data_IF_522486094868
#
_entry.id   IF_522486094868
#
_cell.length_a   1.000
_cell.length_b   1.000
_cell.length_c   1.000
_cell.angle_alpha   90.00
_cell.angle_beta   90.00
_cell.angle_gamma   90.00
#
_symmetry.space_group_name_H-M   'P 1'
#
loop_
_entity.id
_entity.type
_entity.pdbx_description
1 polymer ?
#
# COMPACT_ATOMS: atom_id res chain seq x y z
N UNK A 1 -34.40 -57.90 -13.82
CA UNK A 1 -32.96 -58.00 -14.05
C UNK A 1 -32.54 -57.31 -14.53
N UNK A 2 -32.51 -57.52 -15.76
CA UNK A 2 -32.03 -57.21 -17.32
C UNK A 2 -31.68 -55.70 -17.54
N UNK A 3 -32.27 -55.22 -16.86
CA UNK A 3 -31.37 -53.56 -16.60
C UNK A 3 -30.56 -53.70 -16.21
N UNK A 4 -30.50 -53.72 -14.72
CA UNK A 4 -29.30 -54.15 -13.96
C UNK A 4 -27.48 -54.35 -14.72
N UNK A 5 -28.01 -55.67 -15.18
CA UNK A 5 -27.08 -56.44 -15.88
C UNK A 5 -26.63 -55.96 -17.03
N UNK A 6 -27.74 -54.90 -17.82
CA UNK A 6 -27.06 -54.36 -18.99
C UNK A 6 -26.29 -52.62 -18.58
N UNK A 7 -26.65 -52.10 -17.10
CA UNK A 7 -26.16 -51.11 -16.77
C UNK A 7 -24.36 -51.51 -16.66
N UNK A 8 -24.70 -52.85 -15.52
CA UNK A 8 -22.87 -53.29 -15.07
C UNK A 8 -22.43 -53.80 -16.64
N UNK A 9 -23.10 -54.31 -17.32
CA UNK A 9 -21.98 -54.31 -18.51
C UNK A 9 -21.09 -53.22 -19.31
N UNK A 10 -21.81 -51.90 -19.43
CA UNK A 10 -21.66 -51.06 -19.77
C UNK A 10 -20.75 -50.46 -18.94
N UNK A 11 -20.65 -50.26 -18.04
CA UNK A 11 -20.13 -49.79 -16.86
C UNK A 11 -18.39 -50.63 -16.67
N UNK A 12 -18.41 -51.55 -17.22
CA UNK A 12 -17.73 -52.65 -17.44
C UNK A 12 -16.21 -52.01 -18.78
N UNK A 13 -17.70 -52.09 -20.05
CA UNK A 13 -17.02 -51.74 -21.40
C UNK A 13 -16.30 -50.16 -21.05
N UNK A 14 -16.75 -49.49 -20.16
CA UNK A 14 -16.34 -48.08 -20.31
C UNK A 14 -15.29 -47.88 -19.56
N UNK A 15 -15.08 -48.62 -17.88
CA UNK A 15 -14.68 -48.49 -17.60
C UNK A 15 -13.11 -49.11 -17.19
N UNK A 16 -12.97 -50.36 -18.15
CA UNK A 16 -12.17 -50.98 -18.54
C UNK A 16 -11.01 -50.86 -19.33
N UNK A 17 -11.42 -50.36 -20.80
CA UNK A 17 -10.87 -49.68 -21.66
C UNK A 17 -10.16 -48.14 -21.00
N UNK A 18 -10.77 -47.09 -19.90
CA UNK A 18 -10.48 -46.22 -19.93
C UNK A 18 -9.41 -46.61 -18.59
N UNK A 19 -9.24 -47.39 -17.46
CA UNK A 19 -8.15 -47.99 -16.93
C UNK A 19 -6.57 -48.46 -17.93
N UNK A 20 -7.12 -48.90 -18.70
CA UNK A 20 -5.75 -49.47 -19.56
C UNK A 20 -5.28 -49.21 -20.33
N UNK A 21 -5.85 -47.63 -20.59
CA UNK A 21 -5.27 -46.55 -21.87
C UNK A 21 -4.75 -45.64 -20.50
N UNK A 22 -4.97 -45.60 -19.76
CA UNK A 22 -4.32 -44.51 -18.06
C UNK A 22 -3.24 -44.39 -17.88
N UNK A 23 -2.16 -45.58 -18.27
CA UNK A 23 -0.78 -45.47 -18.42
C UNK A 23 -0.57 -45.52 -19.63
N UNK A 24 -0.90 -45.26 -20.61
CA UNK A 24 -0.16 -44.69 -22.21
C UNK A 24 -0.38 -42.87 -21.62
N UNK A 25 -1.37 -42.65 -21.10
CA UNK A 25 -1.33 -40.73 -21.15
C UNK A 25 -0.79 -40.64 -19.94
N UNK A 26 -0.60 -41.36 -18.96
CA UNK A 26 -0.15 -41.08 -17.81
C UNK A 26 1.18 -40.33 -17.66
N UNK A 27 2.49 -40.45 -18.67
CA UNK A 27 3.82 -40.27 -18.74
C UNK A 27 3.52 -38.54 -19.43
N UNK A 28 2.64 -37.97 -20.21
CA UNK A 28 2.48 -36.95 -20.88
C UNK A 28 1.58 -35.85 -20.25
N UNK A 29 0.67 -36.29 -19.32
CA UNK A 29 -0.33 -35.46 -18.35
C UNK A 29 0.43 -35.46 -17.15
N UNK A 30 1.61 -36.12 -16.68
CA UNK A 30 1.85 -35.91 -15.20
C UNK A 30 3.02 -35.00 -15.36
N UNK A 31 3.46 -35.10 -16.52
CA UNK A 31 4.90 -33.58 -16.48
C UNK A 31 4.29 -31.98 -16.69
N UNK A 32 2.98 -32.00 -17.64
CA UNK A 32 2.15 -30.81 -17.87
C UNK A 32 1.85 -30.29 -15.87
N UNK A 33 1.23 -31.40 -15.30
CA UNK A 33 0.54 -31.56 -14.21
C UNK A 33 1.68 -31.06 -13.01
N UNK A 34 2.50 -32.03 -13.22
CA UNK A 34 4.05 -31.07 -12.02
C UNK A 34 4.42 -29.93 -12.27
N UNK A 35 4.61 -29.53 -13.82
CA UNK A 35 5.04 -28.27 -13.97
C UNK A 35 3.19 -27.10 -13.84
N UNK A 36 2.18 -27.19 -13.42
CA UNK A 36 1.15 -26.20 -13.52
C UNK A 36 1.34 -26.09 -11.55
N UNK A 37 1.47 -27.71 -10.60
CA UNK A 37 1.65 -27.66 -9.89
C UNK A 37 2.62 -27.36 -9.57
N UNK A 38 3.88 -27.38 -9.57
CA UNK A 38 5.24 -26.28 -8.80
C UNK A 38 4.98 -24.86 -9.37
N UNK A 39 4.43 -24.29 -10.56
CA UNK A 39 4.06 -23.28 -10.45
C UNK A 39 3.25 -22.68 -9.56
N UNK A 40 2.00 -23.11 -9.15
CA UNK A 40 1.08 -23.01 -8.41
C UNK A 40 2.05 -23.08 -7.14
N UNK A 41 2.69 -23.69 -6.70
CA UNK A 41 3.20 -23.46 -5.50
C UNK A 41 4.48 -22.78 -5.06
N UNK A 42 5.40 -22.68 -6.40
CA UNK A 42 6.16 -21.19 -6.19
C UNK A 42 5.96 -20.00 -6.29
N UNK A 43 4.74 -19.84 -6.80
CA UNK A 43 3.45 -18.62 -6.84
C UNK A 43 3.12 -18.29 -5.09
N UNK A 44 2.64 -19.39 -4.51
CA UNK A 44 2.27 -19.73 -3.16
C UNK A 44 3.38 -19.47 -2.69
N UNK A 45 4.42 -19.88 -2.51
CA UNK A 45 5.66 -19.29 -2.24
C UNK A 45 6.28 -18.35 -2.04
N UNK A 46 6.16 -18.10 -3.07
CA UNK A 46 6.70 -16.55 -2.96
C UNK A 46 6.09 -15.56 -2.89
N UNK A 47 4.18 -15.37 -2.58
CA UNK A 47 3.33 -14.96 -1.59
C UNK A 47 3.32 -14.84 -0.18
N UNK A 48 3.93 -16.25 0.18
CA UNK A 48 4.13 -16.02 1.77
C UNK A 48 5.78 -15.34 2.17
N UNK A 49 6.66 -15.22 1.56
CA UNK A 49 8.17 -14.71 1.28
C UNK A 49 7.80 -13.25 1.64
N UNK A 50 6.82 -12.80 0.11
CA UNK A 50 6.59 -11.08 0.26
C UNK A 50 6.17 -10.98 1.10
N UNK A 51 5.20 -11.56 1.84
CA UNK A 51 4.39 -11.01 3.34
C UNK A 51 5.50 -11.13 4.18
N UNK A 52 6.20 -12.13 4.47
CA UNK A 52 7.74 -12.15 5.46
C UNK A 52 8.02 -10.98 5.58
N UNK A 53 8.16 -10.48 4.08
CA UNK A 53 9.36 -9.71 3.60
C UNK A 53 9.01 -8.31 4.11
N UNK A 54 7.54 -8.01 3.92
CA UNK A 54 6.86 -7.05 4.13
C UNK A 54 6.31 -6.95 5.94
N UNK A 55 6.17 -7.93 6.77
CA UNK A 55 6.26 -7.83 7.93
C UNK A 55 7.05 -7.40 9.03
N UNK A 56 8.69 -7.98 8.29
CA UNK A 56 9.69 -7.87 8.36
C UNK A 56 9.89 -6.10 8.65
N UNK A 57 9.98 -5.82 7.18
CA UNK A 57 9.93 -4.52 6.90
C UNK A 57 9.11 -3.47 8.04
N UNK A 58 8.48 -3.81 8.06
CA UNK A 58 7.35 -3.07 8.96
C UNK A 58 7.52 -2.93 10.45
N UNK A 59 8.03 -4.31 11.08
CA UNK A 59 9.16 -3.82 11.94
C UNK A 59 10.19 -3.09 11.93
N UNK A 60 11.01 -2.94 11.29
CA UNK A 60 12.17 -1.96 10.93
C UNK A 60 11.34 -0.48 10.85
N UNK A 61 10.46 -0.38 10.34
CA UNK A 61 9.98 0.60 9.53
C UNK A 61 9.16 1.33 11.45
N UNK A 62 8.41 0.72 12.19
CA UNK A 62 8.25 1.01 13.24
C UNK A 62 9.37 1.35 14.09
N UNK A 63 10.88 0.39 14.41
CA UNK A 63 11.11 1.28 15.30
C UNK A 63 12.65 2.34 14.72
N UNK A 64 12.63 2.35 13.18
CA UNK A 64 12.86 3.72 13.02
C UNK A 64 11.87 5.08 12.83
N UNK A 65 11.05 5.64 12.49
CA UNK A 65 9.95 6.26 12.63
C UNK A 65 9.64 6.53 13.78
N UNK A 66 9.29 7.94 14.54
CA UNK A 66 8.86 8.46 15.40
C UNK A 66 6.98 7.95 14.95
N UNK A 67 6.75 7.81 16.75
CA UNK A 67 5.36 7.01 16.76
C UNK A 67 3.84 8.02 16.12
N UNK A 68 4.36 9.28 15.70
CA UNK A 68 3.27 9.82 15.04
C UNK A 68 3.50 8.92 13.28
N UNK A 69 4.42 9.41 12.58
CA UNK A 69 4.90 8.83 11.15
C UNK A 69 4.51 7.80 11.31
N UNK A 70 4.93 6.49 11.92
CA UNK A 70 4.59 5.24 11.91
C UNK A 70 3.02 4.91 12.32
N UNK A 71 2.18 5.83 12.84
CA UNK A 71 0.78 5.14 13.45
C UNK A 71 -0.23 6.11 11.72
N UNK A 72 0.57 6.88 11.30
CA UNK A 72 0.18 7.49 10.19
C UNK A 72 0.15 6.75 8.95
N UNK A 73 1.72 5.96 9.27
CA UNK A 73 1.67 4.51 7.98
C UNK A 73 1.09 3.90 7.77
N UNK A 74 0.69 3.13 9.21
CA UNK A 74 -0.16 1.88 9.69
C UNK A 74 -1.54 2.18 9.67
N UNK A 75 -2.30 3.48 9.55
CA UNK A 75 -3.76 3.94 9.30
C UNK A 75 -3.77 4.21 8.14
N UNK A 76 -2.90 5.42 7.46
CA UNK A 76 -3.44 5.97 5.99
C UNK A 76 -2.37 4.99 4.72
N UNK A 77 -1.38 4.72 5.46
CA UNK A 77 -0.47 4.00 4.16
C UNK A 77 0.38 5.05 3.00
N UNK A 78 0.36 5.76 3.74
CA UNK A 78 1.89 6.88 3.50
C UNK A 78 2.18 7.82 4.70
N UNK A 79 3.33 8.61 4.65
CA UNK A 79 4.26 9.39 5.49
C UNK A 79 3.80 10.70 5.37
N UNK A 80 4.00 11.83 6.14
CA UNK A 80 3.95 12.71 5.75
C UNK A 80 5.31 13.57 6.36
N UNK A 81 6.04 14.13 5.76
CA UNK A 81 7.26 14.84 5.89
C UNK A 81 7.29 16.25 5.73
N UNK A 82 7.60 17.02 6.84
CA UNK A 82 7.79 18.28 7.05
C UNK A 82 9.27 18.87 5.81
N UNK A 83 8.64 20.19 4.92
CA UNK A 83 9.96 20.60 4.25
C UNK A 83 10.66 21.61 5.37
N UNK A 84 12.23 21.41 4.89
CA UNK A 84 12.74 22.04 6.26
C UNK A 84 13.60 23.49 5.36
N UNK A 85 13.44 23.23 4.05
CA UNK A 85 13.75 24.45 2.96
C UNK A 85 12.73 25.58 3.02
N UNK A 86 12.64 26.85 3.07
CA UNK A 86 12.03 27.73 2.80
C UNK A 86 11.46 27.98 1.40
N UNK A 87 11.43 26.95 0.84
CA UNK A 87 10.90 26.81 -0.74
C UNK A 87 10.77 25.66 -1.77
N UNK A 88 9.55 25.22 -1.38
CA UNK A 88 9.37 24.45 -2.01
C UNK A 88 9.52 24.34 -3.41
N UNK A 89 8.98 22.93 -3.45
CA UNK A 89 9.82 22.21 -5.32
C UNK A 89 7.91 22.85 -5.71
N UNK A 90 7.69 23.79 -6.44
CA UNK A 90 6.55 24.12 -6.99
C UNK A 90 6.58 24.54 -8.41
N UNK A 91 6.41 23.80 -9.27
CA UNK A 91 6.96 23.97 -10.77
C UNK A 91 5.66 24.76 -11.59
N UNK A 92 4.87 24.85 -10.28
CA UNK A 92 3.33 26.46 -10.97
C UNK A 92 3.80 27.37 -10.89
N UNK A 93 4.91 27.73 -9.81
CA UNK A 93 5.50 28.82 -9.74
C UNK A 93 4.39 29.37 -8.32
N UNK A 94 3.96 28.64 -7.73
CA UNK A 94 3.15 29.15 -6.43
C UNK A 94 3.48 28.78 -5.48
N UNK A 95 4.33 29.55 -4.50
CA UNK A 95 5.48 29.13 -3.87
C UNK A 95 4.76 29.52 -2.54
N UNK A 96 4.75 28.56 -1.50
CA UNK A 96 4.58 29.46 0.15
C UNK A 96 5.02 30.70 -0.12
N UNK A 97 4.53 31.30 0.78
CA UNK A 97 5.43 32.93 1.43
C UNK A 97 6.14 32.67 2.55
N UNK A 98 7.50 33.57 2.21
CA UNK A 98 7.94 33.02 3.68
C UNK A 98 7.32 32.85 5.21
N UNK A 99 8.16 31.79 5.69
CA UNK A 99 7.85 31.20 7.17
C UNK A 99 6.46 30.49 6.90
N UNK A 100 5.83 30.07 6.07
CA UNK A 100 4.92 29.11 5.48
C UNK A 100 5.23 27.59 5.30
N UNK A 101 5.08 26.74 6.16
CA UNK A 101 5.72 25.87 6.85
C UNK A 101 5.01 24.40 5.17
N UNK A 102 5.78 23.67 4.80
CA UNK A 102 4.78 23.09 3.38
C UNK A 102 5.53 21.65 3.86
N UNK A 103 5.02 20.59 2.80
CA UNK A 103 5.03 18.98 3.64
C UNK A 103 4.86 18.65 2.58
N UNK A 104 5.42 17.19 2.55
CA UNK A 104 5.48 16.18 1.47
C UNK A 104 4.47 14.87 1.75
N UNK A 105 3.63 14.44 0.98
CA UNK A 105 3.44 13.04 1.08
C UNK A 105 4.31 11.87 0.89
N UNK A 106 4.69 10.88 1.56
CA UNK A 106 5.29 10.00 0.87
C UNK A 106 4.89 8.70 1.00
N UNK A 107 4.71 8.31 -0.33
CA UNK A 107 3.57 7.08 -0.72
C UNK A 107 4.93 6.46 -1.01
N UNK A 108 4.19 4.47 -0.68
CA UNK A 108 5.56 3.11 -1.54
C UNK A 108 4.87 3.75 -2.97
N UNK A 109 6.26 3.39 -3.25
CA UNK A 109 6.37 3.51 -4.76
C UNK A 109 5.61 4.12 -5.86
N UNK A 110 5.49 5.26 -5.29
CA UNK A 110 5.11 6.80 -6.09
C UNK A 110 5.65 8.14 -5.87
N UNK A 111 5.08 9.11 -6.55
CA UNK A 111 5.84 10.39 -6.11
C UNK A 111 5.28 10.98 -5.07
N UNK A 112 5.74 12.14 -4.57
CA UNK A 112 5.92 12.49 -2.95
C UNK A 112 4.89 13.43 -3.88
N UNK A 113 3.82 13.88 -3.09
CA UNK A 113 2.86 14.68 -3.59
C UNK A 113 3.53 16.32 -2.35
N UNK A 114 3.47 16.94 -3.05
CA UNK A 114 4.41 18.54 -2.28
C UNK A 114 2.96 19.00 -2.07
N UNK A 115 2.74 19.79 -0.69
CA UNK A 115 1.09 20.60 -0.29
C UNK A 115 1.78 21.61 0.28
N UNK A 116 0.83 22.05 1.07
CA UNK A 116 0.39 23.22 1.97
C UNK A 116 -0.21 22.64 3.15
N UNK A 117 -0.30 22.17 4.04
CA UNK A 117 -0.87 21.84 5.15
C UNK A 117 -2.34 22.52 5.72
N UNK A 118 -2.20 23.97 5.28
CA UNK A 118 -3.01 24.77 6.10
C UNK A 118 -4.52 24.89 5.28
N UNK A 119 -4.25 24.79 3.66
CA UNK A 119 -4.83 25.65 2.59
C UNK A 119 -5.02 23.73 2.05
N UNK A 120 -4.23 22.87 2.01
CA UNK A 120 -4.45 21.49 1.31
C UNK A 120 -4.52 21.66 -0.23
N UNK A 121 -3.42 22.80 -0.55
CA UNK A 121 -3.27 22.74 -1.69
C UNK A 121 -1.78 22.36 -2.49
N UNK A 122 -1.79 21.98 -3.33
CA UNK A 122 -0.92 20.53 -3.82
C UNK A 122 -0.11 21.99 -4.59
N UNK A 123 1.25 21.52 -4.36
CA UNK A 123 2.10 22.46 -5.24
C UNK A 123 3.34 21.76 -6.21
N UNK A 124 3.33 20.23 -6.62
CA UNK A 124 4.04 19.80 -7.44
C UNK A 124 4.20 18.24 -7.22
N UNK A 125 4.66 17.56 -7.45
CA UNK A 125 4.50 15.77 -7.52
C UNK A 125 6.39 15.77 -7.43
N UNK A 126 6.73 15.25 -6.75
CA UNK A 126 8.51 15.10 -6.72
C UNK A 126 8.43 13.11 -7.01
N UNK A 127 8.46 12.98 -8.29
CA UNK A 127 10.14 11.75 -8.14
C UNK A 127 11.07 11.23 -7.55
N UNK A 128 11.51 10.96 -6.75
CA UNK A 128 12.89 10.67 -6.11
C UNK A 128 13.32 9.73 -6.70
N UNK A 129 14.81 9.32 -7.56
CA UNK A 129 15.46 8.08 -7.74
C UNK A 129 16.54 8.23 -6.58
N UNK A 130 16.05 7.44 -5.84
CA UNK A 130 17.55 6.98 -4.27
C UNK A 130 18.89 6.47 -5.25
N UNK A 131 19.74 6.89 -5.03
CA UNK A 131 21.18 6.44 -5.48
C UNK A 131 21.24 4.78 -4.75
N UNK A 132 22.16 3.91 -6.09
CA UNK A 132 22.56 2.77 -5.87
C UNK A 132 21.22 1.60 -5.86
N UNK A 133 20.13 2.03 -5.90
CA UNK A 133 18.31 1.46 -6.14
C UNK A 133 18.60 0.88 -8.02
N UNK A 134 18.01 -0.34 -7.87
CA UNK A 134 17.89 -0.70 -9.43
C UNK A 134 16.50 0.02 -9.22
N UNK A 135 15.89 0.57 -10.68
CA UNK A 135 14.33 0.42 -11.13
C UNK A 135 14.22 -0.82 -11.27
N UNK A 136 14.30 -1.68 -11.71
CA UNK A 136 14.19 -2.91 -11.70
C UNK A 136 13.73 -4.16 -10.78
N UNK A 137 14.36 -3.73 -9.71
CA UNK A 137 14.25 -4.28 -8.56
C UNK A 137 13.46 -3.69 -7.28
N UNK A 138 12.18 -3.35 -7.18
CA UNK A 138 12.17 -2.49 -6.60
C UNK A 138 11.78 -2.87 -4.89
N UNK A 139 12.26 -2.01 -4.21
CA UNK A 139 12.18 -2.30 -2.54
C UNK A 139 10.77 -2.91 -2.01
N UNK A 140 10.97 -3.29 -0.71
CA UNK A 140 9.54 -3.79 -0.58
C UNK A 140 8.84 -2.34 0.00
N UNK A 141 7.19 -2.29 -0.12
CA UNK A 141 6.70 -0.98 -0.06
C UNK A 141 7.27 -0.45 1.32
N UNK A 142 7.13 -1.02 2.16
CA UNK A 142 7.30 -0.39 3.82
C UNK A 142 8.92 -0.04 3.35
N UNK A 143 10.13 -0.26 3.10
CA UNK A 143 11.48 -0.17 3.14
C UNK A 143 11.33 1.07 2.27
N UNK A 144 10.55 0.95 1.09
CA UNK A 144 10.79 2.18 -0.13
C UNK A 144 10.05 3.37 0.43
N UNK A 145 9.68 3.49 1.72
CA UNK A 145 8.66 4.62 1.98
C UNK A 145 9.90 4.89 3.38
N UNK A 146 10.34 4.20 3.97
CA UNK A 146 11.64 4.35 5.16
C UNK A 146 12.54 4.98 4.06
N UNK A 147 13.19 4.50 2.90
CA UNK A 147 14.34 4.95 2.28
C UNK A 147 14.32 6.39 1.88
N UNK A 148 12.56 6.72 1.42
CA UNK A 148 12.73 8.24 0.90
C UNK A 148 12.06 8.85 2.04
N UNK A 149 11.65 8.40 3.08
CA UNK A 149 11.82 9.24 4.48
C UNK A 149 12.81 9.62 5.10
N UNK A 150 13.71 8.44 5.38
CA UNK A 150 15.26 9.02 5.28
C UNK A 150 15.94 10.10 4.85
N UNK A 151 15.98 9.88 3.66
CA UNK A 151 16.48 10.56 1.96
C UNK A 151 16.29 12.34 2.28
N UNK A 152 14.28 12.50 2.59
CA UNK A 152 14.35 13.79 2.55
C UNK A 152 14.49 14.37 4.44
N UNK A 153 14.61 13.58 5.47
CA UNK A 153 14.82 13.78 6.83
C UNK A 153 16.79 14.20 6.55
N UNK A 154 17.21 13.73 6.12
CA UNK A 154 18.65 14.08 6.38
C UNK A 154 18.86 14.75 5.18
N UNK A 155 18.95 14.63 4.16
CA UNK A 155 18.86 15.90 2.81
C UNK A 155 17.93 16.35 1.75
N UNK A 156 16.84 16.91 1.96
CA UNK A 156 15.56 17.39 1.44
C UNK A 156 16.20 18.34 -0.01
N UNK A 157 17.46 19.16 0.02
CA UNK A 157 18.02 19.64 -1.02
C UNK A 157 18.30 19.16 -1.83
N UNK A 158 19.55 17.95 -1.43
CA UNK A 158 19.68 17.13 -2.46
C UNK A 158 18.72 16.26 -3.51
N UNK A 159 18.12 15.63 -2.55
CA UNK A 159 16.90 14.81 -2.93
C UNK A 159 15.96 15.26 -3.66
N UNK A 160 16.26 17.16 -3.40
CA UNK A 160 14.60 17.39 -4.06
C UNK A 160 15.61 17.93 -5.74
N UNK A 161 16.73 18.37 -4.92
CA UNK A 161 17.86 19.11 -7.06
C UNK A 161 17.89 17.79 -7.72
N UNK A 162 17.93 16.47 -7.15
CA UNK A 162 18.10 15.62 -8.16
C UNK A 162 16.33 14.76 -8.63
N UNK A 163 15.66 15.04 -7.74
CA UNK A 163 14.30 14.53 -8.47
C UNK A 163 13.53 15.03 -9.70
N UNK A 164 12.88 14.71 -10.32
CA UNK A 164 11.94 14.80 -11.37
C UNK A 164 10.61 15.39 -10.97
N UNK A 165 10.45 17.25 -10.57
CA UNK A 165 9.53 17.52 -10.43
C UNK A 165 8.24 18.09 -11.50
N UNK A 166 6.87 17.39 -11.28
CA UNK A 166 5.44 17.61 -12.37
C UNK A 166 4.63 18.19 -11.44
N UNK A 167 4.04 18.68 -12.62
CA UNK A 167 2.33 19.67 -12.13
C UNK A 167 1.96 18.41 -11.72
N UNK A 168 0.78 18.95 -9.99
CA UNK A 168 0.40 18.07 -9.40
C UNK A 168 -1.05 17.87 -10.71
N UNK A 169 -1.57 15.97 -10.65
CA UNK A 169 -2.17 15.43 -11.25
C UNK A 169 -1.51 14.89 -12.46
N UNK A 170 -0.28 14.90 -12.96
CA UNK A 170 0.66 14.37 -14.00
C UNK A 170 0.77 12.90 -13.65
N UNK A 171 0.69 11.97 -12.13
CA UNK A 171 0.91 11.00 -12.08
C UNK A 171 0.36 10.21 -11.30
N UNK A 172 -0.27 11.49 -10.46
CA UNK A 172 -1.27 10.85 -9.22
C UNK A 172 -2.92 11.99 -9.61
N UNK A 173 -3.58 10.77 -9.55
CA UNK A 173 -5.13 11.52 -9.64
C UNK A 173 -5.42 12.37 -8.80
N UNK A 174 -5.49 13.85 -8.84
CA UNK A 174 -5.76 15.13 -8.21
C UNK A 174 -7.31 14.65 -7.11
N UNK A 175 -8.19 14.05 -7.24
CA UNK A 175 -9.12 13.05 -6.95
C UNK A 175 -8.60 12.40 -5.90
N UNK A 176 -7.71 11.43 -5.97
CA UNK A 176 -7.07 10.52 -4.98
C UNK A 176 -6.79 11.09 -3.69
N UNK A 177 -5.62 12.55 -4.30
CA UNK A 177 -4.47 13.36 -3.68
C UNK A 177 -4.74 13.99 -2.38
N UNK A 178 -6.67 14.52 -3.34
CA UNK A 178 -7.41 15.41 -1.87
C UNK A 178 -7.95 14.53 -1.10
N UNK A 179 -9.14 13.81 -1.68
CA UNK A 179 -9.26 12.29 -0.67
C UNK A 179 -8.12 12.10 0.03
N UNK A 180 -6.78 11.94 0.00
CA UNK A 180 -6.04 11.33 1.04
C UNK A 180 -5.24 12.38 1.91
N UNK A 181 -5.07 13.96 1.42
CA UNK A 181 -5.49 15.09 2.55
C UNK A 181 -6.57 15.29 3.34
N UNK A 182 -8.03 15.02 2.57
CA UNK A 182 -8.78 14.79 3.90
C UNK A 182 -8.82 13.68 4.70
N UNK A 183 -8.02 12.36 4.33
CA UNK A 183 -8.00 11.35 5.57
C UNK A 183 -7.04 11.41 6.72
N UNK A 184 -5.77 12.71 6.12
CA UNK A 184 -5.00 12.78 6.98
C UNK A 184 -5.23 14.04 7.89
N UNK A 185 -6.08 14.75 7.45
CA UNK A 185 -6.62 15.77 8.59
C UNK A 185 -7.44 15.56 9.51
N UNK A 186 -8.30 14.30 9.09
CA UNK A 186 -9.40 13.84 9.82
C UNK A 186 -8.52 13.23 10.84
N UNK A 187 -7.79 12.22 10.26
CA UNK A 187 -6.66 11.25 11.24
C UNK A 187 -5.79 12.43 12.39
N UNK A 188 -5.80 13.34 11.66
CA UNK A 188 -4.85 14.25 12.47
C UNK A 188 -5.96 14.77 13.69
N UNK A 189 -7.19 15.38 13.42
CA UNK A 189 -7.96 16.10 14.17
C UNK A 189 -8.53 14.84 15.14
N UNK A 190 -8.74 13.46 14.65
CA UNK A 190 -9.04 12.32 15.70
C UNK A 190 -7.99 12.40 16.78
N UNK A 191 -6.78 12.49 16.48
CA UNK A 191 -5.25 12.27 17.31
C UNK A 191 -5.28 13.83 18.40
N UNK A 192 -5.74 14.57 17.81
CA UNK A 192 -5.57 15.83 19.02
C UNK A 192 -7.23 15.69 19.58
N UNK A 193 -8.31 15.43 19.38
CA UNK A 193 -9.60 15.23 20.00
C UNK A 193 -9.27 13.86 21.28
N UNK A 194 -8.68 12.93 20.73
CA UNK A 194 -7.52 11.90 21.93
C UNK A 194 -7.02 12.14 22.99
N UNK A 195 -5.73 13.41 22.29
CA UNK A 195 -5.27 14.19 23.17
C UNK A 195 -5.66 15.00 23.97
N UNK A 196 -6.52 15.41 23.78
CA UNK A 196 -7.08 16.72 24.69
C UNK A 196 -8.41 15.58 25.27
N UNK A 197 -8.76 14.30 25.33
CA UNK A 197 -9.92 13.90 26.09
C UNK A 197 -11.11 14.58 25.54
N UNK A 198 -11.52 14.67 24.44
CA UNK A 198 -12.63 15.35 24.09
C UNK A 198 -13.47 14.22 23.59
N UNK A 199 -14.36 13.76 24.30
CA UNK A 199 -15.42 12.78 23.87
C UNK A 199 -16.22 13.85 23.43
N UNK A 200 -16.17 13.66 21.41
CA UNK A 200 -18.00 14.06 20.90
C UNK A 200 -19.17 13.89 21.81
N UNK A 201 -19.69 15.12 21.91
CA UNK A 201 -21.57 14.45 22.55
C UNK A 201 -22.15 13.84 21.35
N UNK A 202 -21.93 13.48 20.79
CA UNK A 202 -23.02 12.70 19.86
C UNK A 202 -23.37 11.28 19.89
N UNK A 203 -21.95 10.83 20.85
CA UNK A 203 -22.30 9.21 21.14
C UNK A 203 -23.05 9.23 22.76
N UNK A 204 -22.78 10.38 23.15
CA UNK A 204 -23.23 10.23 24.52
C UNK A 204 -24.76 10.56 25.03
N UNK A 205 -25.28 10.96 24.21
CA UNK A 205 -26.51 11.35 23.40
C UNK A 205 -27.47 10.12 23.35
N UNK A 206 -26.57 8.93 22.49
CA UNK A 206 -27.45 7.78 21.66
C UNK A 206 -27.60 6.78 22.89
N UNK A 207 -26.62 7.01 23.89
CA UNK A 207 -26.37 6.07 25.13
C UNK A 207 -27.38 6.45 26.24
N UNK A 208 -27.84 8.15 26.16
CA UNK A 208 -28.79 8.60 27.31
C UNK A 208 -30.27 8.38 26.84
N UNK A 209 -30.47 8.46 25.41
CA UNK A 209 -32.18 8.08 24.89
C UNK A 209 -32.19 6.50 24.38
N UNK A 210 -31.33 5.55 25.00
CA UNK A 210 -31.40 4.27 24.73
C UNK A 210 -31.99 3.44 25.90
N UNK A 211 -31.77 4.15 27.28
CA UNK A 211 -32.75 3.57 28.22
C UNK A 211 -34.35 3.97 28.56
N UNK A 212 -34.78 2.49 28.41
CA UNK A 212 -35.76 2.83 28.91
C UNK A 212 -36.07 2.78 30.44
N UNK A 213 -37.06 3.94 30.43
CA UNK A 213 -37.50 4.47 32.05
C UNK A 213 -38.13 3.06 32.82
N UNK A 214 -37.95 2.37 32.97
CA UNK A 214 -38.45 1.05 34.25
C UNK A 214 -38.06 1.56 35.37
#
# INVERSE_FOLDING_TARGET
MTTVLAVLAFAAAVLVPLALTAGYWGPLLANRVLAVVSWLRAGRAGHVERRRAEATARELLRTCLDDESWAMYRDLGFVRVWGRGGRAPAPSGRRPAPGVAYAYLVYPHRPHVVFLPQTSTLLGECRVQLAGLDPEDPLVATDDVLAHWMALTQDEHGVVASARIGFPGTELSRRAVRRDLWRLREWESRRTERALGVVRPGRLERAVRGRPAG
#
